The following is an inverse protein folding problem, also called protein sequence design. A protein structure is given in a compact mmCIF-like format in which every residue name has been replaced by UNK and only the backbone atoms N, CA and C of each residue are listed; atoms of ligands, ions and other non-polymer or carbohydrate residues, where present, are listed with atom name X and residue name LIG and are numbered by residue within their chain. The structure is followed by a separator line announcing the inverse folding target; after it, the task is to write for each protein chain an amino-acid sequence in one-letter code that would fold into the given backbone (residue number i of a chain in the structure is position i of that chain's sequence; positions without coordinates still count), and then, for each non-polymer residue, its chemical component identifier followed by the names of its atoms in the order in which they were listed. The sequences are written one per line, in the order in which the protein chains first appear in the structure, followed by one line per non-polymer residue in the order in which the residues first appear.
data_IF_799285735506
#
_entry.id   IF_799285735506
#
_cell.length_a   1.000
_cell.length_b   1.000
_cell.length_c   1.000
_cell.angle_alpha   90.00
_cell.angle_beta   90.00
_cell.angle_gamma   90.00
#
_symmetry.space_group_name_H-M   'P 1'
#
loop_
_entity.id
_entity.type
_entity.pdbx_description
1 polymer ?
#
# COMPACT_ATOMS: atom_id res chain seq x y z
N UNK A 1 0.26 -9.54 -15.72
CA UNK A 1 0.92 -8.45 -15.13
C UNK A 1 0.44 -6.68 -16.21
N UNK A 2 -1.21 -6.57 -15.14
CA UNK A 2 -1.51 -5.12 -16.20
C UNK A 2 -0.68 -3.79 -15.52
N UNK A 3 -0.35 -3.03 -16.53
CA UNK A 3 0.45 -2.09 -16.46
C UNK A 3 -0.33 -1.39 -15.15
N UNK A 4 -1.97 -0.77 -15.32
CA UNK A 4 -2.38 0.01 -14.74
C UNK A 4 -2.17 -0.39 -13.37
N UNK A 5 -2.57 -1.69 -12.79
CA UNK A 5 -2.32 -2.27 -11.65
C UNK A 5 -1.04 -2.56 -10.72
N UNK A 6 0.00 -2.43 -11.37
CA UNK A 6 1.22 -2.10 -10.81
C UNK A 6 1.62 -0.71 -10.98
N UNK A 7 0.86 0.13 -11.43
CA UNK A 7 0.83 1.76 -11.60
C UNK A 7 -0.21 1.88 -9.49
N UNK A 8 -1.17 1.22 -9.91
CA UNK A 8 -1.60 1.37 -8.28
C UNK A 8 -1.34 0.70 -7.17
N UNK A 9 -0.30 -0.40 -7.75
CA UNK A 9 0.06 -0.97 -5.96
C UNK A 9 1.41 -0.09 -5.84
N UNK A 10 2.30 0.39 -6.64
CA UNK A 10 3.34 1.19 -6.96
C UNK A 10 2.79 2.63 -5.60
N UNK A 11 1.90 3.35 -6.46
CA UNK A 11 0.94 4.41 -5.86
C UNK A 11 0.78 4.24 -4.09
N UNK A 12 0.38 3.23 -4.00
CA UNK A 12 0.31 2.52 -2.55
C UNK A 12 0.66 2.36 -1.93
N UNK A 13 2.15 2.12 -2.55
CA UNK A 13 3.72 1.80 -1.29
C UNK A 13 4.28 2.81 -1.19
N UNK A 14 4.32 3.84 -2.56
CA UNK A 14 4.77 5.18 -1.90
C UNK A 14 3.92 5.87 -1.20
N UNK A 15 2.79 5.92 -1.14
CA UNK A 15 2.07 6.46 -0.09
C UNK A 15 2.26 6.03 1.47
N UNK A 16 1.59 4.63 1.25
CA UNK A 16 1.99 3.87 2.79
C UNK A 16 3.66 4.38 3.07
N UNK A 17 4.96 4.36 2.49
CA UNK A 17 5.96 4.83 3.06
C UNK A 17 6.41 6.09 3.66
N UNK A 18 5.15 7.11 2.66
CA UNK A 18 5.04 8.59 3.02
C UNK A 18 4.43 8.83 4.40
N UNK A 19 3.68 8.00 4.45
CA UNK A 19 2.81 8.27 5.71
C UNK A 19 3.55 7.50 6.98
N UNK A 20 4.05 6.23 7.10
CA UNK A 20 4.98 5.54 8.25
C UNK A 20 5.96 6.91 8.19
N UNK A 21 6.54 7.45 7.43
CA UNK A 21 7.75 8.54 7.83
C UNK A 21 7.11 9.96 7.98
N UNK A 22 6.17 10.31 8.33
CA UNK A 22 5.34 11.18 8.90
C UNK A 22 5.13 11.09 10.38
N UNK A 23 4.50 9.69 10.90
CA UNK A 23 4.03 9.33 12.04
C UNK A 23 4.72 9.73 13.29
N UNK A 24 5.49 9.78 13.25
CA UNK A 24 6.36 10.40 14.56
C UNK A 24 6.24 12.06 14.88
N UNK A 25 5.94 12.70 13.81
CA UNK A 25 5.59 13.86 13.83
C UNK A 25 4.07 14.40 13.93
N UNK A 26 3.36 13.13 13.46
CA UNK A 26 1.91 13.58 14.15
C UNK A 26 1.37 13.52 15.57
N UNK A 27 1.59 14.08 16.46
CA UNK A 27 1.66 14.00 18.07
C UNK A 27 0.19 13.73 18.28
N UNK A 28 -0.16 12.63 19.20
CA UNK A 28 -1.93 12.15 19.53
C UNK A 28 -2.20 11.23 18.25
N UNK A 29 -1.36 11.31 17.04
CA UNK A 29 -2.31 10.53 15.56
C UNK A 29 -1.19 9.28 15.58
N UNK A 30 -0.03 9.09 16.14
CA UNK A 30 1.37 8.51 15.78
C UNK A 30 0.90 7.02 15.45
N UNK A 31 0.34 6.04 16.35
CA UNK A 31 -0.30 4.90 16.10
C UNK A 31 -1.29 4.88 15.14
N UNK A 32 -1.99 5.64 14.48
CA UNK A 32 -3.10 5.99 13.56
C UNK A 32 -2.06 5.59 12.28
N UNK A 33 -1.39 6.63 12.25
CA UNK A 33 -0.74 7.27 10.49
C UNK A 33 0.75 5.56 10.23
N UNK A 34 1.07 5.41 11.48
CA UNK A 34 2.30 4.29 11.78
C UNK A 34 1.03 3.03 10.82
N UNK A 35 0.11 2.66 11.92
CA UNK A 35 -0.55 1.54 11.08
C UNK A 35 -1.18 1.35 9.82
N UNK A 36 -1.66 3.05 9.88
CA UNK A 36 -2.42 3.19 8.26
C UNK A 36 -1.13 3.31 7.53
N UNK A 37 -0.40 3.59 7.80
CA UNK A 37 1.12 3.07 6.35
C UNK A 37 1.13 1.90 6.42
N UNK A 38 1.27 1.02 7.26
CA UNK A 38 1.86 -0.45 7.53
C UNK A 38 1.00 -1.11 6.64
N UNK A 39 -1.19 -0.98 6.92
CA UNK A 39 -1.85 -1.13 5.79
C UNK A 39 -1.42 -0.93 4.42
N UNK A 40 -1.17 0.29 4.09
CA UNK A 40 -1.03 0.81 2.45
C UNK A 40 0.06 -0.22 1.75
N UNK A 41 1.29 0.10 2.77
CA UNK A 41 2.40 -1.17 2.02
C UNK A 41 1.81 -2.21 2.08
N UNK A 42 1.15 -3.37 2.94
CA UNK A 42 0.21 -4.46 2.55
C UNK A 42 -0.47 -4.63 1.49
N UNK A 43 -1.42 -3.55 1.32
CA UNK A 43 -2.25 -3.32 0.28
C UNK A 43 -1.74 -3.68 -0.84
N UNK A 44 -0.63 -2.70 -1.29
CA UNK A 44 0.48 -2.63 -2.43
C UNK A 44 1.22 -3.90 -3.03
N UNK A 45 1.65 -4.91 -1.90
CA UNK A 45 1.44 -6.08 -2.03
C UNK A 45 0.63 -7.08 -2.33
N UNK A 46 -0.85 -6.89 -1.58
CA UNK A 46 -1.90 -7.61 -1.62
C UNK A 46 -2.66 -7.65 -3.18
N UNK A 47 -2.38 -6.40 -3.70
CA UNK A 47 -3.62 -5.76 -5.07
C UNK A 47 -3.25 -6.74 -6.09
N UNK A 48 -0.95 -7.53 -6.50
CA UNK A 48 -0.32 -7.76 -7.30
C UNK A 48 -0.58 -9.34 -7.20
N UNK A 49 -0.79 -10.00 -6.07
CA UNK A 49 -1.11 -11.15 -5.54
C UNK A 49 -2.31 -11.54 -5.54
N UNK A 50 -2.91 -11.23 -5.27
CA UNK A 50 -4.47 -11.73 -4.97
C UNK A 50 -5.48 -11.33 -6.02
N UNK A 51 -5.48 -10.21 -6.61
CA UNK A 51 -6.39 -9.39 -6.99
C UNK A 51 -6.10 -9.94 -8.97
N UNK A 52 -4.31 -10.06 -9.54
CA UNK A 52 -3.94 -10.09 -10.48
C UNK A 52 -3.76 -11.46 -11.24
N UNK A 53 -3.26 -12.28 -10.26
CA UNK A 53 -3.42 -13.86 -10.16
C UNK A 53 -4.50 -15.04 -10.63
N UNK A 54 -5.33 -14.43 -10.15
CA UNK A 54 -6.64 -14.96 -10.73
C UNK A 54 -7.83 -14.51 -12.36
N UNK A 55 -6.91 -13.23 -12.74
CA UNK A 55 -7.37 -12.64 -13.80
C UNK A 55 -6.85 -13.60 -15.30
N UNK A 56 -6.03 -14.03 -14.94
CA UNK A 56 -5.20 -14.78 -16.32
C UNK A 56 -5.75 -16.05 -16.14
N UNK A 57 -7.11 -16.48 -15.47
CA UNK A 57 -7.62 -17.64 -15.65
C UNK A 57 -7.90 -18.44 -17.02
N UNK A 58 -7.32 -18.66 -17.63
CA UNK A 58 -6.82 -19.97 -18.62
C UNK A 58 -7.82 -21.28 -18.01
#
# INVERSE_FOLDING_TARGET
MNVVAFLIAMGFFVFGMWVLSIAPELAGFEAATFFGGILCVALAVAIPVNLLGRADGV
#
